data_IF_144460898230
#
_entry.id   IF_144460898230
#
_cell.length_a   1.000
_cell.length_b   1.000
_cell.length_c   1.000
_cell.angle_alpha   90.00
_cell.angle_beta   90.00
_cell.angle_gamma   90.00
#
_symmetry.space_group_name_H-M   'P 1'
#
loop_
_entity.id
_entity.type
_entity.pdbx_description
1 polymer ?
#
# COMPACT_ATOMS: atom_id res chain seq x y z
N UNK A 1 -8.87 -32.50 -5.73
CA UNK A 1 -9.40 -31.56 -4.68
C UNK A 1 -8.85 -31.02 -3.94
N UNK A 2 -8.76 -29.70 -3.16
CA UNK A 2 -7.75 -29.39 -3.02
C UNK A 2 -7.74 -29.50 -1.32
N UNK A 3 -6.85 -29.99 -0.26
CA UNK A 3 -6.86 -30.19 1.47
C UNK A 3 -7.36 -28.57 1.74
N UNK A 4 -8.50 -28.99 2.74
CA UNK A 4 -9.18 -27.86 3.73
C UNK A 4 -8.12 -27.98 4.91
N UNK A 5 -7.67 -26.88 5.55
CA UNK A 5 -7.15 -26.51 6.78
C UNK A 5 -8.44 -25.51 7.35
N UNK A 6 -9.00 -25.71 8.48
CA UNK A 6 -9.98 -25.32 9.13
C UNK A 6 -9.51 -25.58 10.35
N UNK A 7 -8.75 -26.35 10.86
CA UNK A 7 -9.09 -26.19 12.54
C UNK A 7 -8.41 -24.66 13.25
N UNK A 8 -9.11 -23.98 13.25
CA UNK A 8 -8.96 -22.62 13.54
C UNK A 8 -7.90 -21.86 12.73
N UNK A 9 -7.81 -20.25 13.33
CA UNK A 9 -7.08 -19.56 12.51
C UNK A 9 -5.45 -19.53 12.30
N UNK A 10 -4.91 -20.79 12.77
CA UNK A 10 -3.55 -20.52 12.61
C UNK A 10 -3.28 -22.24 11.93
N UNK A 11 -4.22 -22.68 11.60
CA UNK A 11 -4.67 -23.84 10.73
C UNK A 11 -3.42 -24.00 9.56
N UNK A 12 -3.19 -22.76 9.17
CA UNK A 12 -2.63 -22.55 7.41
C UNK A 12 -0.67 -23.43 8.12
N UNK A 13 -0.41 -22.99 9.37
CA UNK A 13 1.12 -23.85 9.97
C UNK A 13 0.86 -25.66 9.12
N UNK A 14 -0.20 -25.92 9.93
CA UNK A 14 -0.07 -27.71 9.01
C UNK A 14 -0.53 -27.58 7.91
N UNK A 15 -1.12 -26.98 7.49
CA UNK A 15 -1.11 -26.24 5.74
C UNK A 15 0.47 -26.70 5.13
N UNK A 16 1.12 -26.10 5.80
CA UNK A 16 2.65 -25.52 5.32
C UNK A 16 3.46 -26.26 5.45
N UNK A 17 3.35 -27.22 6.68
CA UNK A 17 4.47 -28.56 7.18
C UNK A 17 3.76 -29.75 6.47
N UNK A 18 2.42 -30.11 5.95
CA UNK A 18 1.88 -31.21 5.38
C UNK A 18 1.79 -31.51 3.56
N UNK A 19 1.96 -30.29 3.31
CA UNK A 19 1.24 -30.05 1.88
C UNK A 19 2.92 -29.71 1.32
N UNK A 20 3.18 -30.71 -0.40
CA UNK A 20 4.10 -30.21 -0.87
C UNK A 20 3.59 -28.81 -1.94
N UNK A 21 3.45 -27.81 -1.52
CA UNK A 21 4.11 -26.84 -2.31
C UNK A 21 4.81 -25.52 -2.56
N UNK A 22 4.92 -25.08 -4.18
CA UNK A 22 6.09 -24.08 -4.51
C UNK A 22 5.60 -22.59 -3.79
N UNK A 23 4.30 -22.70 -3.81
CA UNK A 23 4.36 -21.22 -3.51
C UNK A 23 3.02 -20.96 -2.66
N UNK A 24 3.30 -20.65 -1.37
CA UNK A 24 1.55 -19.75 -0.52
C UNK A 24 1.22 -18.24 -1.32
N UNK A 25 0.19 -18.06 -1.39
CA UNK A 25 -0.35 -17.07 -1.40
C UNK A 25 -1.59 -16.36 -0.35
N UNK A 26 -0.68 -15.28 -0.02
CA UNK A 26 -1.41 -14.92 1.56
C UNK A 26 -2.66 -13.68 0.86
N UNK A 27 -3.65 -14.15 1.33
CA UNK A 27 -4.87 -12.81 0.89
C UNK A 27 -5.59 -12.80 2.68
N UNK A 28 -5.20 -13.42 3.32
CA UNK A 28 -5.63 -12.85 4.78
C UNK A 28 -5.75 -11.46 4.97
N UNK A 29 -6.41 -11.24 6.44
CA UNK A 29 -6.19 -9.70 6.79
C UNK A 29 -4.98 -9.56 7.08
N UNK A 30 -4.80 -7.67 7.21
CA UNK A 30 -3.76 -7.43 7.36
C UNK A 30 -2.51 -8.04 9.07
N UNK A 31 -2.95 -8.64 9.89
CA UNK A 31 -1.94 -9.36 10.95
C UNK A 31 -1.94 -10.49 10.36
N UNK A 32 -2.41 -11.17 9.54
CA UNK A 32 -1.74 -12.30 9.31
C UNK A 32 -0.75 -12.55 8.22
N UNK A 33 -0.59 -11.11 7.82
CA UNK A 33 0.34 -11.27 6.34
C UNK A 33 2.08 -12.01 6.44
N UNK A 34 2.08 -11.50 7.82
CA UNK A 34 3.83 -12.16 7.98
C UNK A 34 3.45 -13.29 8.64
N UNK A 35 2.70 -13.91 9.73
CA UNK A 35 2.59 -15.53 10.56
C UNK A 35 3.00 -16.04 9.12
N UNK A 36 1.57 -16.21 8.44
CA UNK A 36 1.60 -17.00 7.11
C UNK A 36 3.02 -16.82 6.13
N UNK A 37 3.40 -15.94 5.66
CA UNK A 37 4.78 -15.66 5.08
C UNK A 37 5.69 -16.48 5.53
N UNK A 38 6.07 -16.10 7.11
CA UNK A 38 7.03 -16.89 8.14
C UNK A 38 6.43 -18.81 7.69
N UNK A 39 5.56 -18.93 7.98
CA UNK A 39 5.04 -20.03 8.04
C UNK A 39 5.75 -21.19 6.59
N UNK A 40 5.13 -19.97 5.55
CA UNK A 40 5.80 -20.69 4.50
C UNK A 40 7.20 -21.14 4.03
N UNK A 41 7.49 -19.95 4.44
CA UNK A 41 9.34 -19.87 3.94
C UNK A 41 10.06 -21.12 5.24
N UNK A 42 9.61 -20.85 6.60
CA UNK A 42 10.00 -21.84 6.94
C UNK A 42 10.02 -23.26 6.71
N UNK A 43 9.23 -23.79 6.01
CA UNK A 43 8.26 -25.00 5.90
C UNK A 43 8.94 -24.86 3.92
N UNK A 44 9.83 -24.58 3.49
CA UNK A 44 10.34 -24.10 2.44
C UNK A 44 9.97 -23.79 1.11
N UNK A 45 8.34 -22.96 1.22
CA UNK A 45 7.61 -22.59 0.78
C UNK A 45 8.01 -21.51 0.61
N UNK A 46 8.16 -20.92 -1.26
CA UNK A 46 7.68 -19.11 -1.22
C UNK A 46 6.61 -19.03 -0.47
N UNK A 47 6.90 -17.60 -0.55
CA UNK A 47 5.75 -16.51 -0.01
C UNK A 47 5.13 -15.79 -0.77
N UNK A 48 3.71 -15.47 -0.96
CA UNK A 48 3.81 -13.80 -2.20
C UNK A 48 1.93 -13.60 -0.61
N UNK A 49 2.22 -12.38 -0.38
CA UNK A 49 1.40 -11.55 0.45
C UNK A 49 0.79 -10.32 -0.45
N UNK A 50 -0.76 -10.45 0.15
CA UNK A 50 -1.30 -9.26 -0.51
C UNK A 50 -0.82 -7.75 0.50
N UNK A 51 -1.33 -6.64 -0.05
CA UNK A 51 -0.74 -5.60 0.77
C UNK A 51 -1.29 -4.93 1.49
N UNK A 52 -0.81 -4.20 2.22
CA UNK A 52 0.36 -4.18 2.71
C UNK A 52 1.50 -5.18 3.27
N UNK A 53 2.37 -5.54 3.16
CA UNK A 53 2.90 -6.92 3.51
C UNK A 53 3.43 -6.99 4.96
N UNK A 54 3.78 -5.82 5.89
CA UNK A 54 3.83 -5.59 7.20
C UNK A 54 3.15 -4.39 7.34
N UNK A 55 3.19 -3.93 8.81
CA UNK A 55 2.77 -2.85 9.97
C UNK A 55 3.74 -2.70 10.88
N UNK A 56 4.61 -3.52 11.21
CA UNK A 56 5.80 -3.06 12.28
C UNK A 56 6.86 -3.26 11.98
N UNK A 57 7.94 -2.83 12.54
CA UNK A 57 9.24 -2.50 11.79
C UNK A 57 9.68 -3.76 12.43
N UNK A 58 9.48 -4.33 13.23
CA UNK A 58 9.58 -5.68 13.92
C UNK A 58 9.04 -7.20 12.34
N UNK A 59 8.04 -6.55 11.82
CA UNK A 59 7.49 -7.89 11.07
C UNK A 59 8.24 -7.58 9.45
N UNK A 60 8.54 -6.40 9.74
CA UNK A 60 9.39 -6.05 7.99
C UNK A 60 11.12 -6.45 8.30
N UNK A 61 11.68 -6.51 9.30
CA UNK A 61 12.44 -7.45 9.74
C UNK A 61 12.44 -8.71 9.58
N UNK A 62 11.73 -9.35 10.06
CA UNK A 62 10.97 -10.82 10.42
C UNK A 62 10.69 -11.64 8.66
N UNK A 63 10.09 -10.88 8.01
CA UNK A 63 9.96 -11.30 6.69
C UNK A 63 11.39 -11.27 6.04
N UNK A 64 12.31 -10.45 5.91
CA UNK A 64 13.53 -10.24 5.40
C UNK A 64 14.50 -11.11 5.71
N UNK A 65 14.93 -11.55 7.12
CA UNK A 65 15.80 -12.25 7.80
C UNK A 65 15.29 -13.74 7.41
N UNK A 66 13.76 -14.23 7.84
CA UNK A 66 13.34 -15.64 6.95
C UNK A 66 13.57 -15.95 6.01
N UNK A 67 13.43 -14.47 4.96
CA UNK A 67 13.68 -15.00 3.24
C UNK A 67 15.02 -15.48 2.90
N UNK A 68 16.36 -14.48 3.60
CA UNK A 68 17.37 -14.63 3.50
C UNK A 68 17.53 -16.32 4.08
N UNK A 69 17.03 -15.81 5.25
CA UNK A 69 17.63 -17.26 6.22
C UNK A 69 17.40 -18.66 5.21
N UNK A 70 16.30 -18.93 4.83
CA UNK A 70 15.25 -20.05 4.11
C UNK A 70 15.71 -19.86 2.69
N UNK A 71 16.25 -18.87 2.27
CA UNK A 71 16.39 -18.85 0.57
C UNK A 71 15.21 -19.02 -0.12
N UNK A 72 14.12 -18.28 0.34
CA UNK A 72 12.88 -17.97 -0.26
C UNK A 72 12.43 -16.57 -0.86
N UNK A 73 11.68 -16.69 -1.96
CA UNK A 73 11.12 -15.68 -2.47
C UNK A 73 9.90 -15.25 -1.64
N UNK A 74 9.73 -13.75 -0.99
CA UNK A 74 9.42 -13.34 -0.11
C UNK A 74 8.65 -12.32 -0.88
N UNK A 75 7.31 -12.06 -1.77
CA UNK A 75 6.51 -10.81 -2.21
C UNK A 75 5.66 -10.08 -2.37
N UNK A 76 5.98 -8.91 -2.16
CA UNK A 76 4.87 -8.49 -1.63
C UNK A 76 3.47 -7.99 -3.06
N UNK A 77 2.68 -8.17 -3.65
CA UNK A 77 1.57 -8.22 -5.06
C UNK A 77 1.45 -7.03 -4.70
N UNK A 78 2.15 -6.07 -5.41
CA UNK A 78 1.58 -4.63 -5.70
C UNK A 78 0.91 -4.88 -7.32
N UNK A 79 0.32 -5.11 -7.24
CA UNK A 79 -0.57 -5.15 -8.72
C UNK A 79 -0.69 -3.69 -9.24
N UNK A 80 -0.32 -2.67 -8.62
CA UNK A 80 -0.53 -1.29 -9.28
C UNK A 80 0.48 -0.88 -10.21
N UNK A 81 2.07 -1.53 -10.05
CA UNK A 81 3.07 -1.35 -10.55
C UNK A 81 3.11 -2.12 -12.02
N UNK A 82 1.62 -2.72 -12.03
CA UNK A 82 1.34 -3.40 -13.44
C UNK A 82 0.64 -2.34 -14.32
N UNK A 83 -0.25 -1.50 -13.75
CA UNK A 83 -1.01 -1.01 -14.65
C UNK A 83 -0.77 -0.45 -15.76
N UNK A 84 -1.39 -0.14 -16.73
CA UNK A 84 -1.16 0.72 -18.16
C UNK A 84 0.06 1.65 -18.01
N UNK A 85 -0.65 2.79 -17.45
CA UNK A 85 0.21 4.10 -17.27
C UNK A 85 1.26 3.91 -16.30
N UNK A 86 1.10 2.79 -15.67
CA UNK A 86 2.42 3.02 -14.71
C UNK A 86 3.02 3.00 -15.41
N UNK A 87 3.08 1.30 -16.40
CA UNK A 87 4.10 0.47 -17.21
C UNK A 87 4.46 1.87 -18.01
N UNK A 88 3.60 2.59 -18.69
CA UNK A 88 4.35 3.57 -19.72
C UNK A 88 4.95 4.67 -19.16
N UNK A 89 4.94 5.38 -17.89
CA UNK A 89 5.46 5.95 -16.48
C UNK A 89 7.15 5.20 -16.74
N UNK A 90 6.85 4.26 -16.23
CA UNK A 90 8.07 3.88 -16.44
C UNK A 90 9.40 3.31 -17.24
N UNK A 91 8.27 3.30 -18.68
CA UNK A 91 8.90 3.35 -19.53
C UNK A 91 9.05 4.66 -19.99
N UNK A 92 8.63 5.88 -20.03
CA UNK A 92 9.34 7.08 -20.08
C UNK A 92 10.04 7.63 -19.50
N UNK A 93 10.48 7.28 -18.41
CA UNK A 93 11.65 7.15 -17.17
C UNK A 93 12.91 6.84 -17.90
N UNK A 94 12.64 5.37 -18.38
CA UNK A 94 13.79 4.56 -18.91
C UNK A 94 14.28 4.66 -19.99
N UNK A 95 13.46 5.36 -20.89
CA UNK A 95 14.15 6.18 -22.16
C UNK A 95 14.64 7.24 -21.66
N UNK A 96 14.69 8.07 -20.76
CA UNK A 96 15.04 9.39 -20.31
C UNK A 96 14.00 10.75 -20.57
N UNK A 97 12.99 10.39 -20.84
CA UNK A 97 12.43 11.31 -21.60
C UNK A 97 11.89 11.75 -20.24
N UNK A 98 11.84 12.05 -19.13
CA UNK A 98 11.85 12.77 -18.29
C UNK A 98 12.97 13.54 -17.55
N UNK A 99 14.00 13.35 -18.51
CA UNK A 99 15.37 13.74 -17.34
C UNK A 99 15.35 13.01 -16.66
N UNK A 100 16.28 13.36 -15.04
CA UNK A 100 16.66 13.00 -13.69
C UNK A 100 15.18 13.05 -13.04
N UNK A 101 15.13 12.18 -12.31
CA UNK A 101 13.24 12.37 -11.98
C UNK A 101 13.50 13.20 -10.25
N UNK A 102 13.35 13.86 -10.22
CA UNK A 102 13.82 15.18 -8.75
C UNK A 102 12.59 14.91 -7.85
N UNK A 103 11.51 14.59 -8.07
CA UNK A 103 9.97 14.55 -7.34
C UNK A 103 8.90 13.93 -7.94
N UNK A 104 8.47 12.95 -6.62
CA UNK A 104 7.23 12.49 -7.30
C UNK A 104 5.53 12.59 -5.72
N UNK A 105 4.84 12.46 -6.30
CA UNK A 105 3.41 12.54 -5.32
C UNK A 105 2.47 11.30 -5.76
N UNK A 106 2.06 10.49 -4.94
CA UNK A 106 1.69 9.08 -5.04
C UNK A 106 0.17 9.11 -3.57
N UNK A 107 -0.07 8.14 -3.71
CA UNK A 107 -0.96 7.73 -2.46
C UNK A 107 -2.00 6.52 -2.68
N UNK A 108 -2.86 6.17 -1.35
CA UNK A 108 -4.43 5.86 -1.63
C UNK A 108 -4.99 6.79 -0.99
N UNK A 109 -6.16 7.14 -2.14
CA UNK A 109 -7.47 8.02 -1.67
C UNK A 109 -8.46 7.35 -2.34
N UNK A 110 -9.78 6.42 -1.78
CA UNK A 110 -10.28 5.72 -2.00
C UNK A 110 -11.59 6.12 -1.07
N UNK A 111 -12.78 6.23 -1.34
CA UNK A 111 -13.66 6.51 -0.58
C UNK A 111 -14.07 5.03 0.13
N UNK A 112 -13.24 4.52 1.06
CA UNK A 112 -13.95 3.46 1.74
C UNK A 112 -14.67 3.41 2.82
N UNK A 113 -15.37 4.35 3.44
CA UNK A 113 -16.17 4.40 4.21
C UNK A 113 -17.25 3.54 4.04
N UNK A 114 -18.13 2.93 3.18
CA UNK A 114 -19.25 1.77 2.97
C UNK A 114 -18.11 0.23 3.41
N UNK A 115 -17.10 0.71 3.09
CA UNK A 115 -16.15 -0.91 3.28
C UNK A 115 -15.77 -1.27 4.43
N UNK A 116 -15.75 0.22 5.34
CA UNK A 116 -15.32 -0.27 6.24
C UNK A 116 -16.45 -0.53 7.35
N UNK A 117 -17.84 -0.37 6.65
CA UNK A 117 -18.96 -0.58 7.68
C UNK A 117 -19.65 -1.73 7.17
N UNK A 118 -19.05 -2.59 6.19
CA UNK A 118 -19.67 -3.93 5.80
C UNK A 118 -20.03 -4.72 7.05
N UNK A 119 -20.90 -6.07 7.00
CA UNK A 119 -20.87 -6.63 7.81
C UNK A 119 -20.09 -8.21 7.20
N UNK A 120 -19.21 -7.97 6.22
CA UNK A 120 -18.39 -8.73 5.74
C UNK A 120 -17.33 -8.78 5.40
N UNK A 121 -16.10 -9.46 4.65
CA UNK A 121 -14.93 -8.87 4.02
C UNK A 121 -14.32 -8.79 4.62
N UNK A 122 -14.08 -6.67 4.39
CA UNK A 122 -12.96 -6.12 4.83
C UNK A 122 -13.69 -5.14 6.29
N UNK A 123 -14.77 -5.30 5.85
CA UNK A 123 -15.37 -4.44 7.36
C UNK A 123 -15.80 -5.29 8.88
N UNK A 124 -15.29 -6.25 8.97
CA UNK A 124 -14.94 -7.36 9.93
C UNK A 124 -13.42 -6.99 10.54
N UNK A 125 -12.67 -6.36 9.59
CA UNK A 125 -11.60 -6.03 10.78
C UNK A 125 -10.78 -4.86 10.51
N UNK A 126 -10.76 -4.15 9.45
CA UNK A 126 -10.28 -3.31 8.74
C UNK A 126 -10.63 -1.85 9.45
N UNK A 127 -11.76 -1.84 9.94
CA UNK A 127 -12.37 -0.59 10.60
C UNK A 127 -11.86 -0.47 11.96
N UNK A 128 -11.09 -1.74 12.34
CA UNK A 128 -10.41 -1.40 13.90
C UNK A 128 -9.22 -1.10 13.95
N UNK A 129 -8.63 -1.31 12.53
CA UNK A 129 -7.13 -0.31 12.76
C UNK A 129 -7.57 0.95 12.87
N UNK A 130 -8.70 1.49 11.75
CA UNK A 130 -9.03 3.10 12.05
C UNK A 130 -9.14 3.47 13.68
N UNK A 131 -9.45 2.54 14.22
CA UNK A 131 -9.76 2.66 15.98
C UNK A 131 -8.50 2.71 16.48
N UNK A 132 -7.72 2.41 16.07
CA UNK A 132 -5.97 1.80 17.06
C UNK A 132 -5.19 3.09 16.53
N UNK A 133 -4.78 3.12 15.25
CA UNK A 133 -3.97 4.02 14.58
C UNK A 133 -3.89 4.98 14.04
N UNK A 134 -2.98 6.22 14.04
CA UNK A 134 -3.05 7.05 13.30
C UNK A 134 -2.21 7.55 12.87
N UNK A 135 -2.02 6.89 11.28
CA UNK A 135 -1.12 6.67 10.19
C UNK A 135 -1.09 6.57 8.64
N UNK A 136 -0.01 6.39 7.94
CA UNK A 136 -0.33 5.58 6.45
C UNK A 136 -0.84 4.60 6.62
N UNK A 137 -2.02 3.67 6.56
CA UNK A 137 -2.03 2.99 7.08
C UNK A 137 -2.11 1.49 5.29
N UNK A 138 -2.25 2.02 4.28
CA UNK A 138 -1.63 1.73 3.10
C UNK A 138 -1.01 2.41 1.69
N UNK A 139 0.23 2.36 1.71
CA UNK A 139 1.24 3.01 1.31
C UNK A 139 1.35 2.73 -0.25
N UNK A 140 1.28 1.10 -0.31
CA UNK A 140 2.37 0.80 -1.19
C UNK A 140 1.46 0.83 -2.63
N UNK A 141 0.17 0.95 -2.86
CA UNK A 141 -0.61 1.03 -3.91
C UNK A 141 0.54 2.61 -4.95
N UNK A 142 0.34 3.29 -4.02
CA UNK A 142 1.04 4.57 -4.77
C UNK A 142 2.31 4.40 -4.98
N UNK A 143 2.90 4.39 -4.14
CA UNK A 143 4.47 4.31 -3.45
C UNK A 143 4.93 2.95 -4.50
N UNK A 144 4.61 1.94 -4.65
CA UNK A 144 5.29 0.96 -5.52
C UNK A 144 5.98 1.69 -6.92
N UNK A 145 4.86 2.00 -7.95
CA UNK A 145 5.50 2.48 -9.00
C UNK A 145 5.92 3.25 -8.88
N UNK A 146 6.08 4.90 -8.49
CA UNK A 146 7.00 5.61 -8.13
C UNK A 146 8.63 5.41 -7.32
N UNK A 147 8.51 3.86 -6.45
CA UNK A 147 9.54 3.49 -6.08
C UNK A 147 10.67 2.78 -7.26
N UNK A 148 9.98 2.35 -8.18
CA UNK A 148 9.87 1.69 -9.67
C UNK A 148 10.68 2.78 -10.60
N UNK A 149 10.59 3.51 -10.45
CA UNK A 149 10.43 4.88 -11.30
C UNK A 149 11.73 5.62 -10.86
N UNK A 150 12.07 5.30 -9.84
CA UNK A 150 12.90 6.28 -8.56
C UNK A 150 14.82 5.15 -8.56
N UNK A 151 14.05 3.72 -8.88
CA UNK A 151 15.23 3.23 -8.70
C UNK A 151 15.23 2.60 -6.95
N UNK A 152 14.22 2.71 -6.52
CA UNK A 152 14.63 2.79 -4.90
C UNK A 152 15.06 0.96 -4.98
N UNK A 153 15.71 0.43 -3.64
CA UNK A 153 16.47 -0.60 -3.58
C UNK A 153 17.25 -1.10 -4.56
N UNK A 154 17.52 -0.75 -5.67
CA UNK A 154 17.99 -0.77 -6.62
C UNK A 154 19.20 0.26 -7.44
N UNK A 155 19.48 1.51 -7.17
CA UNK A 155 20.05 2.37 -7.42
C UNK A 155 20.53 3.18 -6.09
N UNK A 156 18.97 3.20 -5.72
CA UNK A 156 18.61 4.62 -4.65
C UNK A 156 18.08 3.67 -3.74
N UNK A 157 17.68 4.53 -2.71
CA UNK A 157 17.05 4.12 -1.26
C UNK A 157 15.78 5.19 -0.56
N UNK A 158 15.47 4.59 0.62
CA UNK A 158 14.63 5.61 1.49
C UNK A 158 15.22 6.06 2.34
N UNK A 159 15.55 6.88 2.49
CA UNK A 159 16.60 7.58 3.70
C UNK A 159 15.67 7.86 5.12
N UNK A 160 14.75 9.18 4.80
CA UNK A 160 13.79 9.30 6.11
C UNK A 160 12.63 9.87 5.79
N UNK A 161 11.57 9.98 6.48
CA UNK A 161 10.69 10.75 6.21
C UNK A 161 9.99 11.25 7.67
N UNK A 162 9.29 12.19 7.26
CA UNK A 162 8.11 13.01 7.96
C UNK A 162 6.76 12.51 7.84
N UNK A 163 5.90 12.15 8.76
CA UNK A 163 4.40 11.84 8.53
C UNK A 163 3.35 13.05 9.54
N UNK A 164 2.27 13.27 9.09
CA UNK A 164 1.89 14.33 9.62
C UNK A 164 -0.01 13.90 9.03
N UNK A 165 -0.68 13.51 9.83
CA UNK A 165 -2.52 13.71 10.46
C UNK A 165 -3.28 14.56 10.28
N UNK A 166 -3.71 14.97 9.93
CA UNK A 166 -5.33 15.58 9.95
C UNK A 166 -5.97 15.08 11.12
N UNK A 167 -7.07 16.13 11.40
CA UNK A 167 -7.92 15.04 12.40
C UNK A 167 -9.12 14.36 12.07
N UNK A 168 -9.76 13.78 12.58
CA UNK A 168 -10.53 12.40 12.47
C UNK A 168 -11.82 12.84 12.54
N UNK A 169 -12.69 12.92 11.67
CA UNK A 169 -13.76 13.51 11.37
C UNK A 169 -15.12 12.63 10.49
N UNK A 170 -14.73 12.31 8.84
CA UNK A 170 -15.30 11.80 8.41
C UNK A 170 -15.76 10.17 8.91
N UNK A 171 -15.38 9.64 9.80
CA UNK A 171 -15.93 8.67 9.55
C UNK A 171 -16.94 8.28 11.32
N UNK A 172 -16.36 9.23 11.79
CA UNK A 172 -17.86 9.60 12.78
C UNK A 172 -19.32 10.37 12.35
N UNK A 173 -18.90 10.95 11.36
CA UNK A 173 -19.96 11.54 10.50
C UNK A 173 -20.65 10.89 9.61
N UNK A 174 -19.87 9.76 9.07
CA UNK A 174 -20.69 8.73 8.40
C UNK A 174 -21.14 7.91 9.31
N UNK A 175 -20.87 8.10 10.35
CA UNK A 175 -21.40 6.69 11.19
C UNK A 175 -22.77 7.54 11.81
N UNK A 176 -22.89 8.99 12.04
CA UNK A 176 -23.65 9.30 12.85
C UNK A 176 -24.93 9.85 11.78
N UNK A 177 -24.42 9.71 10.44
CA UNK A 177 -25.42 9.90 9.25
C UNK A 177 -26.14 8.20 8.81
N UNK A 178 -25.70 7.77 8.47
CA UNK A 178 -25.66 5.86 8.40
C UNK A 178 -26.82 5.29 9.09
N UNK A 179 -26.34 5.38 10.78
CA UNK A 179 -26.34 4.23 11.62
C UNK A 179 -27.83 5.22 11.94
N UNK A 180 -28.45 3.88 12.41
CA UNK A 180 -29.67 4.86 13.48
C UNK A 180 -29.35 5.60 15.10
N UNK A 181 -30.15 6.21 15.96
CA UNK A 181 -29.75 6.17 17.38
C UNK A 181 -29.54 4.85 18.30
N UNK A 182 -28.75 5.17 19.07
CA UNK A 182 -28.08 4.02 19.46
C UNK A 182 -27.41 3.00 18.97
N UNK A 183 -27.41 2.61 17.83
CA UNK A 183 -26.52 1.67 16.81
C UNK A 183 -24.93 1.53 17.83
N UNK A 184 -24.33 0.48 18.20
CA UNK A 184 -23.28 0.44 18.52
C UNK A 184 -22.36 1.04 17.97
N UNK A 185 -21.92 1.49 16.66
CA UNK A 185 -21.39 1.66 15.73
C UNK A 185 -20.98 3.51 16.48
N UNK A 186 -22.16 3.97 16.50
CA UNK A 186 -22.09 5.12 16.77
C UNK A 186 -21.66 5.61 18.54
N UNK A 187 -20.54 4.58 19.03
CA UNK A 187 -19.95 4.80 20.46
C UNK A 187 -18.98 4.58 19.64
N UNK A 188 -18.56 4.29 18.83
CA UNK A 188 -16.83 3.75 18.62
C UNK A 188 -16.35 5.24 18.26
N UNK A 189 -15.16 5.45 18.10
CA UNK A 189 -14.16 6.25 18.17
C UNK A 189 -13.18 5.93 17.52
N UNK A 190 -12.57 7.06 16.26
CA UNK A 190 -11.59 6.69 15.01
C UNK A 190 -10.53 7.27 15.55
N UNK A 191 -9.37 7.10 15.58
CA UNK A 191 -7.83 8.22 15.40
C UNK A 191 -7.08 8.08 14.80
N UNK A 192 -7.63 7.39 13.21
CA UNK A 192 -6.84 7.41 12.41
C UNK A 192 -7.18 8.81 11.56
N UNK A 193 -6.88 9.61 11.14
CA UNK A 193 -6.46 10.72 10.50
C UNK A 193 -7.46 10.59 9.14
N UNK A 194 -7.85 12.12 8.45
CA UNK A 194 -8.71 11.32 7.41
C UNK A 194 -7.60 11.69 6.28
N UNK A 195 -6.76 12.68 6.38
CA UNK A 195 -5.75 12.82 5.66
C UNK A 195 -4.34 12.44 6.01
N UNK A 196 -3.82 11.47 5.49
CA UNK A 196 -2.36 11.92 5.94
C UNK A 196 -1.39 11.98 5.31
N UNK A 197 -0.35 12.81 5.63
CA UNK A 197 0.71 13.25 4.15
C UNK A 197 2.11 12.67 5.12
N UNK A 198 2.25 11.71 4.54
CA UNK A 198 3.98 11.77 4.53
C UNK A 198 5.14 11.77 3.26
N UNK A 199 6.44 12.41 3.70
CA UNK A 199 7.25 13.25 2.37
C UNK A 199 8.16 12.49 3.13
N UNK A 200 9.20 11.64 2.00
CA UNK A 200 10.02 10.72 2.55
C UNK A 200 11.10 11.70 1.60
N UNK A 201 12.19 11.25 2.11
CA UNK A 201 13.48 11.74 0.89
C UNK A 201 14.63 10.49 0.83
N UNK A 202 14.95 10.49 -0.26
CA UNK A 202 16.14 9.40 -0.53
C UNK A 202 17.21 9.69 -0.47
N UNK A 203 17.99 8.37 -0.37
CA UNK A 203 19.44 8.68 -0.37
C UNK A 203 20.20 9.08 -1.01
N UNK A 204 19.41 9.54 -2.52
CA UNK A 204 20.10 10.72 -3.72
C UNK A 204 19.69 11.97 -3.62
N UNK A 205 18.49 12.06 -2.52
CA UNK A 205 18.35 13.23 -2.59
C UNK A 205 17.02 13.99 -2.89
N UNK A 206 16.28 13.09 -3.57
CA UNK A 206 14.96 13.10 -4.34
C UNK A 206 14.02 13.17 -3.02
N UNK A 207 12.68 13.66 -3.48
CA UNK A 207 11.52 13.49 -2.35
C UNK A 207 10.67 12.43 -2.91
N UNK A 208 9.48 12.41 -1.73
CA UNK A 208 8.60 11.51 -2.40
C UNK A 208 7.31 12.39 -1.76
N UNK A 209 6.23 12.67 -2.23
CA UNK A 209 5.03 12.80 -1.21
C UNK A 209 4.17 11.74 -1.12
N UNK A 210 3.48 10.91 0.04
CA UNK A 210 2.62 9.82 -0.03
C UNK A 210 1.31 10.38 0.85
N UNK A 211 0.31 9.98 0.46
CA UNK A 211 -1.41 10.80 0.60
C UNK A 211 -1.93 9.49 1.19
N UNK A 212 -2.45 9.37 2.67
CA UNK A 212 -3.23 8.31 2.68
C UNK A 212 -4.74 8.65 2.88
N UNK A 213 -5.81 8.86 2.06
CA UNK A 213 -7.45 9.41 2.66
C UNK A 213 -8.51 8.50 2.35
N UNK A 214 -8.85 7.72 3.63
CA UNK A 214 -9.97 6.34 3.20
C UNK A 214 -11.17 6.80 4.16
N UNK A 215 -11.33 7.89 4.20
CA UNK A 215 -12.34 8.57 5.22
C UNK A 215 -13.27 9.17 4.95
N UNK A 216 -12.74 10.15 3.34
CA UNK A 216 -13.79 10.97 2.88
C UNK A 216 -14.52 10.70 1.71
N UNK A 217 -15.42 11.33 1.18
CA UNK A 217 -16.03 11.82 0.13
C UNK A 217 -14.93 12.00 -0.97
N UNK A 218 -14.82 11.07 -2.15
CA UNK A 218 -13.60 11.66 -3.03
C UNK A 218 -14.13 10.69 -3.99
N UNK A 219 -13.82 10.96 -5.22
CA UNK A 219 -13.63 10.49 -6.48
C UNK A 219 -12.39 9.89 -6.43
N UNK A 220 -11.83 8.60 -6.97
CA UNK A 220 -10.81 7.58 -6.75
C UNK A 220 -9.13 8.36 -7.15
N UNK A 221 -8.31 8.33 -6.61
CA UNK A 221 -6.82 8.84 -7.04
C UNK A 221 -5.63 7.89 -6.41
N UNK A 222 -4.45 7.72 -6.96
CA UNK A 222 -3.66 7.76 -6.17
C UNK A 222 -2.41 8.77 -6.61
N UNK A 223 -2.57 9.62 -7.22
CA UNK A 223 -2.02 11.03 -7.67
C UNK A 223 -1.19 10.75 -8.89
N UNK A 224 -0.49 9.72 -8.56
CA UNK A 224 0.72 8.87 -9.66
C UNK A 224 1.52 10.25 -10.38
N UNK A 225 1.80 11.06 -9.59
CA UNK A 225 3.20 12.52 -10.11
C UNK A 225 4.27 11.81 -10.06
N UNK A 226 5.19 12.00 -11.30
CA UNK A 226 6.53 11.94 -11.27
C UNK A 226 7.16 13.12 -12.21
N UNK A 227 7.78 13.39 -11.68
CA UNK A 227 8.90 15.02 -12.28
C UNK A 227 9.85 15.13 -12.53
N UNK A 228 10.44 15.18 -13.47
CA UNK A 228 11.79 14.59 -13.76
C UNK A 228 12.51 16.19 -14.41
N UNK A 229 13.68 16.68 -14.50
CA UNK A 229 14.28 17.71 -15.50
C UNK A 229 13.65 17.95 -16.67
N UNK A 230 13.48 17.07 -17.23
CA UNK A 230 12.57 17.56 -19.02
C UNK A 230 11.19 17.44 -19.12
N UNK A 231 10.28 16.61 -17.89
CA UNK A 231 9.12 16.47 -18.06
C UNK A 231 8.45 16.25 -16.78
N UNK A 232 7.18 15.82 -17.09
CA UNK A 232 6.33 15.67 -15.73
C UNK A 232 5.37 14.30 -16.47
N UNK A 233 5.14 13.67 -15.51
CA UNK A 233 3.74 12.09 -16.26
C UNK A 233 3.01 12.86 -14.68
N UNK A 234 1.52 12.98 -14.96
CA UNK A 234 0.54 13.41 -13.62
C UNK A 234 -0.38 11.97 -13.85
N UNK A 235 -0.86 11.10 -12.86
CA UNK A 235 -1.88 10.66 -13.03
C UNK A 235 -3.91 11.06 -12.37
N UNK A 236 -4.81 10.50 -12.53
CA UNK A 236 -6.22 11.05 -12.29
C UNK A 236 -6.25 12.68 -12.12
N UNK A 237 -6.09 13.66 -13.53
CA UNK A 237 -6.31 12.74 -15.01
C UNK A 237 -5.26 12.48 -15.19
N UNK A 238 -4.76 11.86 -16.37
CA UNK A 238 -3.70 11.56 -16.96
C UNK A 238 -3.16 12.99 -17.87
N UNK A 239 -1.93 12.96 -17.55
CA UNK A 239 -1.05 14.17 -17.97
C UNK A 239 0.04 14.13 -18.63
N UNK A 240 0.81 14.36 -19.51
CA UNK A 240 1.75 14.56 -19.87
C UNK A 240 2.53 15.40 -20.40
N UNK A 241 3.62 16.21 -19.57
CA UNK A 241 4.36 17.40 -20.66
C UNK A 241 5.98 16.47 -20.90
N UNK A 242 5.95 16.63 -21.87
CA UNK A 242 7.59 16.38 -22.28
C UNK A 242 8.35 17.87 -22.81
N UNK A 243 9.26 17.69 -22.03
CA UNK A 243 9.88 19.42 -22.89
C UNK A 243 10.43 19.40 -24.80
N UNK A 244 10.28 20.51 -25.18
CA UNK A 244 10.35 20.21 -26.24
C UNK A 244 9.61 19.20 -27.52
N UNK A 245 8.27 18.87 -27.01
CA UNK A 245 7.77 17.82 -27.77
C UNK A 245 5.86 18.52 -26.93
N UNK A 246 5.88 18.80 -25.68
CA UNK A 246 4.27 18.83 -25.72
C UNK A 246 4.35 20.72 -25.92
N UNK A 247 3.06 21.12 -26.26
CA UNK A 247 2.98 22.41 -26.28
C UNK A 247 3.19 23.67 -25.12
N UNK A 248 4.32 24.30 -25.84
CA UNK A 248 4.35 25.26 -24.63
C UNK A 248 2.92 26.20 -23.33
N UNK A 249 3.35 26.77 -22.14
CA UNK A 249 1.99 27.38 -21.95
C UNK A 249 1.43 28.30 -22.22
N UNK A 250 -0.11 28.07 -22.92
CA UNK A 250 -0.71 29.06 -23.32
C UNK A 250 -1.36 29.37 -22.17
#
# INVERSE_FOLDING_TARGET
KPSAYTRGNTDFIRMCENEELDLVYNATPWEWHVPICVAAMKNGKHAATEVPAAYTLEDCWQLVETAEKFKKHCVQMENCNYDRFELLTFHLVRKGMLGKVMHAECGYLHDLRAVKFDYNGEGLWRRAYSMKHNANLYPTHGLGPVAQCMDINRGDAFDYLVSMSSNSRGLQEYVAKTFPEGAPERKEQYVLGDVNLSLIKTKTGRTIMVSHDTNLPRPYSRIKKVQGTKGLVEGHPERLHIEGRSPAHK
#
